data_IF_747708411992
#
_entry.id   IF_747708411992
#
_cell.length_a   1.000
_cell.length_b   1.000
_cell.length_c   1.000
_cell.angle_alpha   90.00
_cell.angle_beta   90.00
_cell.angle_gamma   90.00
#
_symmetry.space_group_name_H-M   'P 1'
#
loop_
_entity.id
_entity.type
_entity.pdbx_description
1 polymer ?
#
# COMPACT_ATOMS: atom_id res chain seq x y z
N UNK A 1 23.88 17.66 -15.27
CA UNK A 1 23.06 18.67 -15.49
C UNK A 1 22.88 18.58 -13.32
N UNK A 2 22.46 19.41 -13.21
CA UNK A 2 21.94 19.68 -11.64
C UNK A 2 20.83 18.51 -11.18
N UNK A 3 20.89 17.80 -9.88
CA UNK A 3 20.58 17.10 -9.32
C UNK A 3 19.13 17.77 -9.24
N UNK A 4 18.40 18.86 -9.20
CA UNK A 4 17.85 19.56 -8.86
C UNK A 4 16.61 19.26 -10.14
N UNK A 5 17.25 19.08 -11.01
CA UNK A 5 16.67 19.89 -12.17
C UNK A 5 16.16 18.37 -12.42
N UNK A 6 17.15 17.58 -12.95
CA UNK A 6 17.22 15.90 -13.05
C UNK A 6 15.65 15.58 -12.26
N UNK A 7 15.39 15.83 -11.14
CA UNK A 7 14.43 15.46 -10.34
C UNK A 7 13.01 15.85 -10.38
N UNK A 8 12.86 17.34 -11.03
CA UNK A 8 11.99 17.77 -11.45
C UNK A 8 11.74 17.19 -12.47
N UNK A 9 12.75 17.14 -13.57
CA UNK A 9 12.01 16.59 -14.89
C UNK A 9 11.77 15.40 -14.89
N UNK A 10 12.23 14.00 -13.96
CA UNK A 10 11.84 13.24 -13.85
C UNK A 10 10.03 12.86 -13.12
N UNK A 11 9.80 13.94 -11.79
CA UNK A 11 9.04 14.33 -11.60
C UNK A 11 7.57 14.62 -12.38
N UNK A 12 8.00 15.42 -13.40
CA UNK A 12 7.09 15.69 -14.33
C UNK A 12 6.55 14.36 -15.66
N UNK A 13 7.56 13.79 -15.72
CA UNK A 13 7.82 12.69 -16.92
C UNK A 13 6.52 11.26 -15.82
N UNK A 14 6.80 10.92 -14.73
CA UNK A 14 6.10 10.34 -13.96
C UNK A 14 4.77 10.85 -14.07
N UNK A 15 3.96 12.12 -13.37
CA UNK A 15 3.12 11.84 -13.31
C UNK A 15 2.33 12.12 -14.89
N UNK A 16 2.99 12.49 -16.22
CA UNK A 16 2.41 12.30 -17.58
C UNK A 16 3.77 12.81 -18.79
N UNK A 17 4.13 11.34 -19.18
CA UNK A 17 5.03 11.50 -20.32
C UNK A 17 4.68 12.87 -21.44
N UNK A 18 2.95 13.29 -21.88
CA UNK A 18 3.14 14.01 -22.31
C UNK A 18 2.95 15.62 -21.97
N UNK A 19 3.31 16.44 -23.32
CA UNK A 19 3.74 17.92 -23.02
C UNK A 19 4.65 18.40 -21.80
N UNK A 20 5.27 17.40 -21.07
CA UNK A 20 6.82 17.97 -20.13
C UNK A 20 7.53 18.83 -20.49
N UNK A 21 7.92 19.10 -21.84
CA UNK A 21 8.79 20.74 -22.53
C UNK A 21 7.85 21.71 -21.94
N UNK A 22 6.45 21.53 -21.92
CA UNK A 22 5.50 23.43 -21.63
C UNK A 22 5.54 23.05 -20.03
N UNK A 23 5.10 21.93 -19.47
CA UNK A 23 5.01 21.79 -17.89
C UNK A 23 6.17 22.08 -17.17
N UNK A 24 7.43 22.26 -18.01
CA UNK A 24 9.00 22.51 -17.48
C UNK A 24 9.41 23.52 -17.22
N UNK A 25 8.75 24.08 -18.44
CA UNK A 25 9.07 25.70 -18.97
C UNK A 25 7.84 26.31 -17.97
N UNK A 26 7.11 26.02 -17.85
CA UNK A 26 5.93 26.53 -16.92
C UNK A 26 6.48 26.53 -15.49
N UNK A 27 6.73 25.38 -14.63
CA UNK A 27 7.55 25.01 -13.75
C UNK A 27 8.45 26.01 -13.04
N UNK A 28 9.54 25.79 -14.06
CA UNK A 28 11.01 26.55 -13.60
C UNK A 28 10.95 27.92 -14.25
N UNK A 29 10.15 28.60 -14.66
CA UNK A 29 9.65 29.80 -15.26
C UNK A 29 11.11 30.05 -16.34
N UNK A 30 11.27 28.91 -17.19
CA UNK A 30 12.36 28.90 -17.97
C UNK A 30 11.32 29.17 -19.62
N UNK A 31 12.08 29.08 -21.01
CA UNK A 31 11.71 29.29 -22.08
C UNK A 31 11.47 27.66 -22.62
N UNK A 32 10.39 27.34 -23.35
CA UNK A 32 10.17 26.04 -24.18
C UNK A 32 11.36 25.43 -24.40
N UNK A 33 12.15 26.34 -25.37
CA UNK A 33 13.72 26.36 -25.94
C UNK A 33 14.63 25.55 -24.91
N UNK A 34 14.72 25.95 -23.59
CA UNK A 34 15.80 26.13 -22.74
C UNK A 34 15.00 24.69 -22.12
N UNK A 35 13.41 24.34 -22.19
CA UNK A 35 13.23 23.04 -21.44
C UNK A 35 13.49 21.85 -22.10
N UNK A 36 13.02 22.19 -23.43
CA UNK A 36 13.38 21.27 -24.15
C UNK A 36 15.04 20.97 -24.31
N UNK A 37 15.86 21.67 -24.52
CA UNK A 37 17.47 21.39 -24.26
C UNK A 37 18.23 20.59 -22.79
N UNK A 38 16.73 20.53 -21.49
CA UNK A 38 17.27 20.02 -20.82
C UNK A 38 16.73 18.48 -20.64
N UNK A 39 15.26 18.31 -21.30
CA UNK A 39 14.94 17.16 -21.70
C UNK A 39 15.30 16.18 -22.64
N UNK A 40 16.20 16.94 -23.85
CA UNK A 40 17.46 16.26 -24.39
C UNK A 40 18.79 15.89 -23.89
N UNK A 41 19.12 16.69 -23.08
CA UNK A 41 20.19 15.74 -22.11
C UNK A 41 19.83 15.37 -21.01
N UNK A 42 18.92 14.78 -20.23
CA UNK A 42 18.09 13.75 -19.31
C UNK A 42 18.27 12.82 -20.41
N UNK A 43 17.34 12.93 -21.67
CA UNK A 43 17.33 11.69 -22.47
C UNK A 43 18.65 11.18 -23.02
N UNK A 44 19.90 11.65 -23.10
CA UNK A 44 21.37 11.98 -23.58
C UNK A 44 22.20 10.60 -21.95
N UNK A 45 21.63 11.17 -21.25
CA UNK A 45 22.12 10.84 -20.16
C UNK A 45 21.01 9.27 -19.81
N UNK A 46 20.55 9.28 -20.96
CA UNK A 46 19.32 8.03 -20.54
C UNK A 46 18.70 7.30 -19.01
N UNK A 47 18.18 9.05 -18.37
CA UNK A 47 17.85 9.08 -17.66
C UNK A 47 16.15 8.61 -18.36
N UNK A 48 15.71 10.05 -18.93
CA UNK A 48 14.59 9.51 -19.85
C UNK A 48 14.18 8.60 -21.18
N UNK A 49 13.47 8.36 -21.64
CA UNK A 49 13.40 7.72 -22.98
C UNK A 49 12.30 8.46 -23.98
N UNK A 50 11.73 9.02 -25.05
CA UNK A 50 11.02 9.17 -25.35
C UNK A 50 10.40 8.44 -26.71
N UNK A 51 9.43 8.54 -26.96
CA UNK A 51 8.72 8.04 -28.28
C UNK A 51 7.69 9.08 -28.86
N UNK A 52 7.22 8.81 -30.05
CA UNK A 52 6.54 9.62 -31.40
C UNK A 52 7.69 11.00 -31.41
N UNK A 53 6.71 11.54 -32.27
CA UNK A 53 7.24 12.78 -33.28
C UNK A 53 6.66 14.12 -32.85
N UNK A 54 6.98 15.67 -33.27
CA UNK A 54 6.04 16.30 -32.54
C UNK A 54 5.27 16.24 -31.41
N UNK A 55 3.90 16.97 -31.61
CA UNK A 55 2.50 17.11 -30.78
C UNK A 55 2.25 15.76 -30.01
N UNK A 56 3.04 14.37 -30.57
CA UNK A 56 2.82 12.87 -30.37
C UNK A 56 3.62 12.13 -29.48
N UNK A 57 4.84 13.47 -29.08
CA UNK A 57 6.03 12.96 -28.37
C UNK A 57 5.31 12.25 -26.85
N UNK A 58 5.84 11.28 -26.56
CA UNK A 58 6.00 10.91 -25.01
C UNK A 58 7.18 10.27 -24.71
N UNK A 59 7.51 11.03 -22.82
CA UNK A 59 8.38 10.84 -22.29
C UNK A 59 8.37 9.41 -21.31
N UNK A 60 8.98 8.99 -21.10
CA UNK A 60 8.90 7.96 -19.62
C UNK A 60 10.41 7.74 -19.21
N UNK A 61 10.33 7.49 -17.56
CA UNK A 61 11.19 7.09 -17.06
C UNK A 61 12.36 5.79 -17.24
N UNK A 62 14.01 5.90 -18.07
CA UNK A 62 14.29 4.66 -18.07
C UNK A 62 15.24 3.97 -16.84
N UNK A 63 14.53 2.64 -17.07
CA UNK A 63 15.31 2.08 -15.45
C UNK A 63 16.96 2.06 -15.82
N UNK A 64 16.81 2.29 -15.04
CA UNK A 64 18.87 2.35 -14.40
C UNK A 64 19.13 0.80 -14.22
N UNK A 65 18.81 0.39 -13.15
CA UNK A 65 19.13 -0.92 -13.30
C UNK A 65 17.76 -1.63 -12.84
N UNK A 66 17.93 -3.36 -12.96
CA UNK A 66 16.93 -4.26 -12.66
C UNK A 66 17.23 -5.37 -12.82
N UNK A 67 16.83 -6.45 -11.87
CA UNK A 67 17.53 -7.83 -11.35
C UNK A 67 16.02 -8.31 -10.70
N UNK A 68 16.02 -9.64 -11.29
CA UNK A 68 15.10 -10.56 -10.81
C UNK A 68 15.56 -11.88 -10.75
N UNK A 69 14.83 -12.56 -10.20
CA UNK A 69 15.55 -13.72 -9.92
C UNK A 69 13.85 -15.25 -9.23
N UNK A 70 13.90 -16.32 -9.95
CA UNK A 70 12.89 -17.29 -9.22
C UNK A 70 13.94 -18.43 -8.50
N UNK A 71 13.41 -18.41 -6.91
CA UNK A 71 14.31 -19.22 -6.01
C UNK A 71 13.04 -20.64 -5.60
N UNK A 72 13.48 -21.67 -5.98
CA UNK A 72 12.71 -22.71 -5.35
C UNK A 72 12.58 -22.29 -3.79
N UNK A 73 11.25 -22.22 -3.15
CA UNK A 73 10.86 -22.36 -2.03
C UNK A 73 11.67 -22.96 -0.82
N UNK A 74 11.20 -24.21 -1.07
CA UNK A 74 11.79 -24.82 -0.15
C UNK A 74 13.21 -24.80 -0.11
N UNK A 75 13.33 -24.48 1.82
CA UNK A 75 14.89 -24.00 1.94
C UNK A 75 14.92 -22.43 1.68
N UNK A 76 14.13 -21.74 0.84
CA UNK A 76 14.35 -20.23 1.07
C UNK A 76 14.67 -19.70 2.05
N UNK A 77 15.20 -18.53 2.70
CA UNK A 77 15.64 -17.31 3.14
C UNK A 77 15.44 -16.31 2.85
N UNK A 78 14.59 -15.43 3.12
CA UNK A 78 14.80 -14.24 2.84
C UNK A 78 16.32 -13.41 2.95
N UNK A 79 16.84 -13.93 4.02
CA UNK A 79 18.49 -12.73 4.02
C UNK A 79 18.70 -13.66 2.99
N UNK A 80 18.97 -14.51 1.90
CA UNK A 80 19.65 -15.18 0.88
C UNK A 80 19.80 -14.18 -0.21
N UNK A 81 18.01 -13.97 -0.03
CA UNK A 81 17.60 -13.42 -1.46
C UNK A 81 17.63 -11.32 -1.43
N UNK A 82 17.74 -11.14 -0.16
CA UNK A 82 18.03 -9.73 -0.06
C UNK A 82 19.60 -9.59 0.07
N UNK A 83 20.62 -10.59 0.29
CA UNK A 83 21.66 -10.18 0.09
C UNK A 83 22.32 -10.58 -1.83
N UNK A 84 21.49 -11.47 -2.04
CA UNK A 84 21.89 -11.67 -3.21
C UNK A 84 21.33 -10.93 -4.39
N UNK A 85 20.13 -10.27 -4.07
CA UNK A 85 19.21 -9.71 -5.46
C UNK A 85 19.20 -8.40 -5.20
N UNK A 86 18.43 -8.04 -3.72
CA UNK A 86 18.08 -6.87 -3.44
C UNK A 86 18.96 -5.78 -2.81
N UNK A 87 19.64 -5.94 -1.89
CA UNK A 87 21.04 -5.35 -1.66
C UNK A 87 22.28 -4.57 -2.49
N UNK A 88 22.59 -5.15 -3.46
CA UNK A 88 23.39 -4.85 -4.13
C UNK A 88 22.66 -3.99 -5.45
N UNK A 89 21.37 -3.76 -5.44
CA UNK A 89 20.87 -2.78 -6.16
C UNK A 89 20.43 -1.66 -5.65
N UNK A 90 20.15 -1.55 -4.07
CA UNK A 90 20.13 -0.43 -3.25
C UNK A 90 20.85 0.18 -2.96
N UNK A 91 22.27 -0.30 -2.74
CA UNK A 91 23.74 0.06 -2.54
C UNK A 91 23.82 1.79 -2.16
N UNK A 92 23.39 2.05 -3.37
CA UNK A 92 23.65 3.61 -3.32
C UNK A 92 22.86 4.41 -2.75
N UNK A 93 21.45 3.74 -2.30
CA UNK A 93 20.05 4.56 -1.82
C UNK A 93 20.60 4.87 -0.23
N UNK A 94 20.23 6.06 0.35
CA UNK A 94 19.92 6.47 1.62
C UNK A 94 19.73 5.00 2.61
N UNK A 95 20.63 4.99 4.06
CA UNK A 95 20.43 4.17 4.91
C UNK A 95 18.85 4.04 5.32
N UNK A 96 17.78 5.00 5.68
CA UNK A 96 16.87 4.78 5.73
C UNK A 96 15.66 4.49 4.88
N UNK A 97 16.51 4.68 3.28
CA UNK A 97 15.45 4.01 1.93
C UNK A 97 15.79 2.51 1.82
N UNK A 98 17.43 2.24 2.71
CA UNK A 98 17.37 0.82 2.63
C UNK A 98 16.67 0.37 3.47
N UNK A 99 16.81 0.69 4.73
CA UNK A 99 16.20 0.39 5.60
C UNK A 99 14.34 -0.39 5.42
N UNK A 100 14.09 0.87 4.65
CA UNK A 100 12.49 0.21 4.60
C UNK A 100 12.49 -0.62 3.42
N UNK A 101 12.76 -0.97 2.54
CA UNK A 101 12.93 -2.10 1.77
C UNK A 101 13.44 -3.20 2.20
N UNK A 102 14.75 -3.13 3.02
CA UNK A 102 14.70 -4.54 3.67
C UNK A 102 13.71 -4.82 4.49
N UNK A 103 13.13 -4.16 5.09
CA UNK A 103 11.79 -4.83 6.15
C UNK A 103 11.11 -4.84 5.03
N UNK A 104 10.59 -4.29 4.01
CA UNK A 104 9.08 -4.26 3.11
C UNK A 104 9.18 -6.14 2.30
N UNK A 105 10.82 -5.73 1.56
CA UNK A 105 11.24 -7.26 0.78
C UNK A 105 11.18 -8.60 1.66
N UNK A 106 11.73 -8.78 2.81
CA UNK A 106 11.73 -9.72 3.71
C UNK A 106 10.42 -9.78 4.53
N UNK A 107 9.85 -9.33 4.44
CA UNK A 107 8.56 -9.93 4.99
C UNK A 107 7.38 -9.97 3.87
N UNK A 108 7.89 -9.13 2.61
CA UNK A 108 7.29 -9.92 1.65
C UNK A 108 7.27 -11.68 1.18
N UNK A 109 8.80 -11.76 1.02
CA UNK A 109 9.85 -13.31 0.51
C UNK A 109 8.99 -14.12 1.85
N UNK A 110 9.35 -13.81 2.99
CA UNK A 110 8.87 -14.63 4.02
C UNK A 110 7.25 -15.21 3.97
N UNK A 111 6.25 -14.01 3.71
CA UNK A 111 4.86 -14.64 3.42
C UNK A 111 5.05 -15.41 2.74
N UNK A 112 5.11 -15.31 1.14
CA UNK A 112 5.42 -15.97 -0.05
C UNK A 112 6.22 -17.55 0.57
N UNK A 113 7.11 -17.27 0.87
CA UNK A 113 8.06 -18.91 1.44
C UNK A 113 6.74 -19.88 2.49
N UNK A 114 6.31 -18.61 3.75
CA UNK A 114 5.54 -19.74 4.92
C UNK A 114 3.96 -20.04 3.71
N UNK A 115 3.61 -19.24 3.41
CA UNK A 115 2.20 -18.84 3.32
C UNK A 115 1.72 -19.36 1.07
N UNK A 116 2.48 -19.26 0.69
CA UNK A 116 2.19 -19.92 -0.78
C UNK A 116 1.91 -21.11 -0.98
N UNK A 117 2.55 -22.13 -0.40
CA UNK A 117 2.60 -23.43 -0.80
C UNK A 117 2.66 -23.61 -2.38
N UNK A 118 3.66 -22.53 -3.08
CA UNK A 118 4.28 -22.63 -4.41
C UNK A 118 5.63 -23.34 -4.51
N UNK A 119 5.98 -23.95 -5.47
CA UNK A 119 7.20 -24.45 -6.31
C UNK A 119 8.40 -23.64 -5.65
N UNK A 120 8.15 -22.25 -6.34
CA UNK A 120 8.66 -21.44 -6.19
C UNK A 120 8.02 -20.08 -6.45
N UNK A 121 9.01 -18.93 -5.87
CA UNK A 121 9.04 -17.63 -5.44
C UNK A 121 9.83 -16.92 -6.61
N UNK A 122 8.85 -15.97 -7.54
CA UNK A 122 9.90 -14.77 -8.06
C UNK A 122 10.16 -13.74 -7.29
N UNK A 123 11.06 -12.94 -7.53
CA UNK A 123 11.60 -11.82 -6.56
C UNK A 123 12.23 -10.66 -7.68
N UNK A 124 12.03 -9.52 -7.81
CA UNK A 124 12.57 -8.80 -8.33
C UNK A 124 12.60 -7.06 -8.16
N UNK A 125 13.73 -6.38 -8.36
CA UNK A 125 13.28 -4.94 -8.47
C UNK A 125 14.00 -3.94 -9.70
N UNK A 126 13.55 -2.78 -9.45
CA UNK A 126 13.75 -2.15 -11.04
C UNK A 126 13.99 -0.75 -10.16
N UNK A 127 14.96 0.01 -10.82
CA UNK A 127 15.61 1.05 -10.53
C UNK A 127 15.13 2.02 -11.28
N UNK A 128 14.65 3.22 -10.94
CA UNK A 128 14.79 4.05 -11.96
C UNK A 128 15.54 5.83 -11.60
N UNK A 129 15.53 6.80 -11.87
CA UNK A 129 16.28 8.18 -11.36
C UNK A 129 15.36 8.61 -10.27
N UNK A 130 14.44 8.50 -10.10
CA UNK A 130 13.24 8.58 -9.53
C UNK A 130 12.47 8.16 -7.87
N UNK A 131 12.54 6.62 -8.24
CA UNK A 131 11.76 5.61 -7.38
C UNK A 131 12.46 4.61 -7.82
N UNK A 132 12.45 3.65 -6.99
CA UNK A 132 12.79 1.83 -7.10
C UNK A 132 11.12 1.29 -6.76
N UNK A 133 11.40 0.10 -8.27
CA UNK A 133 10.38 -0.57 -6.99
C UNK A 133 10.46 -2.39 -7.02
N UNK A 134 9.35 -2.95 -6.44
CA UNK A 134 10.30 -4.09 -6.22
C UNK A 134 9.01 -4.80 -5.88
N UNK A 135 9.03 -5.97 -6.76
CA UNK A 135 8.39 -7.18 -6.39
C UNK A 135 8.18 -8.75 -5.94
N UNK A 136 7.46 -9.16 -5.05
CA UNK A 136 7.39 -10.88 -4.55
C UNK A 136 6.25 -11.50 -5.36
N UNK A 137 6.46 -12.53 -6.24
CA UNK A 137 5.23 -13.26 -7.05
C UNK A 137 5.06 -14.66 -6.35
N UNK A 138 4.46 -15.25 -6.17
CA UNK A 138 4.44 -16.58 -6.34
C UNK A 138 3.02 -17.37 -7.24
N UNK A 139 2.92 -18.92 -7.10
CA UNK A 139 1.80 -19.34 -7.75
C UNK A 139 0.79 -20.25 -7.03
N UNK A 140 0.80 -19.50 -6.33
CA UNK A 140 0.13 -20.88 -4.98
C UNK A 140 -0.92 -20.20 -4.83
N UNK A 141 -2.51 -20.67 -3.68
CA UNK A 141 -3.91 -20.62 -3.71
C UNK A 141 -4.46 -19.31 -3.76
N UNK A 142 -3.31 -18.31 -3.26
CA UNK A 142 -3.70 -16.72 -3.23
C UNK A 142 -3.93 -16.18 -2.29
N UNK A 143 -3.34 -14.90 -1.36
CA UNK A 143 -3.68 -14.58 -0.36
C UNK A 143 -4.73 -14.22 -0.11
N UNK A 144 -5.77 -13.54 -0.70
CA UNK A 144 -7.08 -13.56 -0.08
C UNK A 144 -8.02 -14.50 -0.01
N UNK A 145 -7.99 -15.72 -0.79
CA UNK A 145 -8.74 -17.05 -0.86
C UNK A 145 -8.18 -17.57 0.03
N UNK A 146 -6.59 -17.72 0.90
CA UNK A 146 -6.18 -18.16 1.94
C UNK A 146 -7.04 -17.28 3.52
N UNK A 147 -6.74 -15.86 3.76
CA UNK A 147 -7.44 -15.32 4.06
C UNK A 147 -8.80 -16.13 4.54
N UNK A 148 -9.75 -16.21 3.38
CA UNK A 148 -11.24 -16.25 3.29
C UNK A 148 -11.72 -17.29 4.01
N UNK A 149 -10.71 -18.24 3.40
CA UNK A 149 -10.91 -20.00 4.38
C UNK A 149 -10.46 -20.23 5.89
N UNK A 150 -9.55 -19.06 5.79
CA UNK A 150 -8.87 -19.02 7.57
C UNK A 150 -9.81 -18.36 8.22
N UNK A 151 -10.56 -17.32 7.94
CA UNK A 151 -11.57 -16.55 8.54
C UNK A 151 -13.41 -16.68 8.60
N UNK A 152 -13.13 -18.08 7.78
CA UNK A 152 -14.63 -18.35 7.62
C UNK A 152 -15.15 -17.34 7.16
N UNK A 153 -14.76 -16.19 5.91
CA UNK A 153 -15.59 -15.08 5.35
C UNK A 153 -16.33 -15.28 4.36
N UNK A 154 -17.76 -14.66 4.21
CA UNK A 154 -18.41 -15.29 3.00
C UNK A 154 -18.09 -14.94 2.16
N UNK A 155 -17.23 -13.38 1.87
CA UNK A 155 -16.59 -13.05 0.46
C UNK A 155 -15.47 -12.87 0.33
N UNK A 156 -14.11 -12.94 -0.41
CA UNK A 156 -13.35 -12.90 -0.70
C UNK A 156 -12.71 -11.69 -0.42
N UNK A 157 -13.18 -10.44 -0.78
CA UNK A 157 -13.36 -8.92 -0.90
C UNK A 157 -12.89 -8.26 0.62
N UNK A 158 -13.89 -9.29 1.61
CA UNK A 158 -13.44 -9.03 3.06
C UNK A 158 -12.32 -9.43 3.95
N UNK A 159 -11.86 -10.30 2.95
CA UNK A 159 -10.04 -10.53 3.20
C UNK A 159 -9.18 -9.19 3.55
N UNK A 160 -9.60 -8.34 2.76
CA UNK A 160 -8.79 -6.87 2.12
C UNK A 160 -8.89 -5.90 3.60
N UNK A 161 -10.07 -6.15 4.20
CA UNK A 161 -10.72 -5.18 5.08
C UNK A 161 -9.66 -5.90 6.14
N UNK A 162 -9.72 -7.37 6.21
CA UNK A 162 -8.44 -7.91 7.75
C UNK A 162 -7.46 -7.61 7.32
N UNK A 163 -6.93 -7.56 6.12
CA UNK A 163 -5.40 -7.18 5.67
C UNK A 163 -4.89 -5.23 6.34
N UNK A 164 -5.85 -4.52 5.72
CA UNK A 164 -6.08 -3.19 6.25
C UNK A 164 -6.19 -2.90 8.03
N UNK A 165 -7.07 -3.58 8.48
CA UNK A 165 -6.62 -3.50 10.30
C UNK A 165 -5.14 -3.65 10.12
N UNK A 166 -4.25 -4.87 10.16
CA UNK A 166 -3.55 -4.95 9.90
C UNK A 166 -3.60 -6.77 11.46
N UNK A 167 -2.29 -6.86 12.05
CA UNK A 167 -2.57 -8.18 13.26
C UNK A 167 -2.90 -9.93 12.59
N UNK A 168 -2.93 -9.46 11.62
CA UNK A 168 -3.20 -10.81 10.90
C UNK A 168 -2.27 -11.87 10.81
N UNK A 169 -2.56 -13.32 11.02
CA UNK A 169 -2.07 -14.51 10.37
C UNK A 169 -2.25 -15.36 10.23
N UNK A 170 -2.09 -16.27 9.56
CA UNK A 170 -2.82 -17.89 10.00
C UNK A 170 -1.63 -18.86 10.65
N UNK A 171 -0.76 -18.05 10.65
CA UNK A 171 0.37 -18.76 11.88
C UNK A 171 1.09 -17.79 12.84
N UNK A 172 0.23 -17.64 13.99
CA UNK A 172 0.67 -16.99 15.33
C UNK A 172 1.54 -17.42 16.20
N UNK A 173 2.04 -18.77 16.02
CA UNK A 173 3.11 -19.57 16.74
C UNK A 173 4.42 -18.39 16.02
N UNK A 174 4.57 -18.33 14.65
CA UNK A 174 5.71 -17.96 13.91
C UNK A 174 5.76 -16.56 13.54
N UNK A 175 4.48 -15.95 13.53
CA UNK A 175 4.52 -14.69 12.95
C UNK A 175 3.49 -13.17 13.58
N UNK A 176 3.87 -12.51 13.87
CA UNK A 176 2.61 -11.22 14.61
C UNK A 176 1.97 -11.40 13.70
N UNK A 177 1.95 -11.19 12.55
CA UNK A 177 1.11 -10.86 11.32
C UNK A 177 1.04 -9.57 11.02
N UNK A 178 1.91 -8.76 11.46
CA UNK A 178 1.87 -7.26 10.99
C UNK A 178 2.82 -6.87 9.53
N UNK A 179 3.71 -7.91 9.10
CA UNK A 179 4.40 -7.45 7.45
C UNK A 179 4.04 -6.64 6.43
N UNK A 180 2.76 -7.51 6.53
CA UNK A 180 1.89 -6.33 5.27
C UNK A 180 1.33 -5.51 5.60
N UNK A 181 0.96 -5.04 6.49
CA UNK A 181 0.82 -3.82 7.14
C UNK A 181 1.33 -2.65 7.37
N UNK A 182 2.85 -2.98 7.95
CA UNK A 182 3.89 -2.08 8.07
C UNK A 182 4.60 -2.10 6.84
N UNK A 183 4.66 -2.70 6.11
CA UNK A 183 5.19 -2.84 4.47
C UNK A 183 4.48 -2.04 3.44
N UNK A 184 3.00 -2.09 4.04
CA UNK A 184 2.11 -1.35 2.65
C UNK A 184 2.23 0.35 3.72
N UNK A 185 2.77 0.36 5.05
CA UNK A 185 2.69 1.93 5.21
C UNK A 185 3.54 2.78 5.27
N UNK A 186 4.85 1.89 4.79
CA UNK A 186 6.62 2.07 5.07
C UNK A 186 6.44 2.91 3.04
N UNK A 187 5.77 2.30 2.06
CA UNK A 187 5.90 2.15 0.57
C UNK A 187 5.15 3.17 0.54
N UNK A 188 5.06 4.48 -0.70
CA UNK A 188 4.44 5.41 -1.82
C UNK A 188 3.47 4.67 -2.11
N UNK A 189 3.24 3.44 -3.22
CA UNK A 189 2.63 2.50 -3.52
C UNK A 189 3.09 1.33 -3.01
N UNK A 190 1.46 0.81 -2.55
CA UNK A 190 1.93 -0.96 -2.21
C UNK A 190 0.86 -1.79 -2.77
N UNK A 191 1.22 -2.90 -3.36
CA UNK A 191 -0.13 -3.51 -4.35
C UNK A 191 0.06 -4.66 -3.84
N UNK A 192 -1.51 -5.48 -4.28
CA UNK A 192 -1.56 -6.51 -4.08
C UNK A 192 -2.43 -7.71 -4.83
N UNK A 193 -2.07 -8.14 -5.38
CA UNK A 193 -3.35 -8.69 -6.76
C UNK A 193 -3.18 -10.24 -6.58
N UNK A 194 -4.22 -11.07 -6.45
CA UNK A 194 -4.57 -12.27 -6.23
C UNK A 194 -6.08 -12.28 -6.60
N UNK A 195 -5.71 -13.92 -7.74
CA UNK A 195 -7.06 -13.92 -7.91
C UNK A 195 -7.62 -12.79 -8.73
N UNK A 196 -9.10 -12.46 -8.66
CA UNK A 196 -9.75 -11.30 -9.16
C UNK A 196 -9.55 -10.03 -8.65
N UNK A 197 -9.02 -10.18 -7.71
CA UNK A 197 -8.87 -8.74 -6.66
C UNK A 197 -7.12 -8.27 -6.45
N UNK A 198 -7.71 -6.74 -6.45
CA UNK A 198 -5.97 -6.01 -6.34
C UNK A 198 -6.68 -5.00 -5.60
N UNK A 199 -5.93 -5.10 -4.49
CA UNK A 199 -5.57 -4.08 -3.27
C UNK A 199 -4.63 -2.83 -3.67
N UNK A 200 -5.37 -1.64 -4.15
CA UNK A 200 -4.49 -0.90 -4.51
C UNK A 200 -4.21 0.19 -3.31
N UNK A 201 -2.86 0.34 -2.34
CA UNK A 201 -2.76 1.60 -1.29
C UNK A 201 -1.49 2.68 -2.33
N UNK A 202 -1.83 3.80 -2.12
CA UNK A 202 -1.55 4.55 -2.29
C UNK A 202 -1.38 5.71 -0.93
N UNK A 203 0.15 6.09 -0.62
CA UNK A 203 0.12 7.50 0.48
C UNK A 203 -0.94 8.47 0.77
N UNK A 204 -0.71 8.74 -0.61
CA UNK A 204 -1.86 9.94 -1.20
C UNK A 204 -3.10 9.99 -1.23
N UNK A 205 -3.86 9.02 -2.02
CA UNK A 205 -4.54 8.42 -2.08
C UNK A 205 -5.29 7.40 -1.23
N UNK A 206 -6.47 7.80 -1.11
CA UNK A 206 -6.94 6.44 -0.24
C UNK A 206 -6.58 4.96 -0.80
N UNK A 207 -7.21 3.74 -0.50
CA UNK A 207 -7.12 2.56 -0.21
C UNK A 207 -7.70 1.98 -1.35
N UNK A 208 -7.59 1.76 -2.42
CA UNK A 208 -8.83 1.05 -3.53
C UNK A 208 -8.41 -0.49 -3.68
N UNK A 209 -9.91 -0.68 -3.55
CA UNK A 209 -10.45 -2.43 -4.34
C UNK A 209 -10.84 -2.56 -5.45
N UNK A 210 -10.15 -3.17 -6.42
CA UNK A 210 -10.59 -3.23 -8.13
C UNK A 210 -10.88 -4.75 -8.29
N UNK A 211 -12.13 -5.24 -8.90
CA UNK A 211 -12.06 -6.26 -9.07
C UNK A 211 -11.80 -6.35 -10.70
N UNK A 212 -11.38 -7.22 -11.15
CA UNK A 212 -10.78 -7.25 -12.67
C UNK A 212 -11.56 -8.78 -12.66
N UNK A 213 -11.85 -8.80 -14.40
CA UNK A 213 -12.08 -9.76 -15.41
C UNK A 213 -11.29 -11.25 -15.32
N UNK A 214 -10.28 -10.89 -15.46
CA UNK A 214 -9.11 -11.89 -15.63
C UNK A 214 -8.62 -12.29 -13.91
N UNK A 215 -8.78 -13.68 -14.11
CA UNK A 215 -8.29 -14.31 -12.80
C UNK A 215 -6.60 -14.51 -12.90
N UNK A 216 -5.86 -13.92 -11.59
CA UNK A 216 -4.41 -14.51 -11.68
C UNK A 216 -4.01 -15.24 -10.79
N UNK A 217 -3.63 -16.38 -11.03
CA UNK A 217 -2.75 -17.48 -9.97
C UNK A 217 -1.73 -17.00 -9.06
N UNK A 218 -2.10 -16.88 -8.06
CA UNK A 218 -1.02 -16.72 -6.47
C UNK A 218 -1.38 -15.71 -5.82
N UNK A 219 -0.67 -14.99 -5.36
CA UNK A 219 -0.14 -13.43 -4.96
C UNK A 219 1.38 -12.55 -5.62
N UNK A 220 0.85 -11.65 -6.53
CA UNK A 220 2.07 -10.79 -7.08
C UNK A 220 1.62 -9.35 -5.57
N UNK A 221 2.88 -9.10 -4.72
CA UNK A 221 2.44 -8.14 -4.17
C UNK A 221 3.93 -6.92 -4.85
N UNK A 222 3.62 -5.72 -5.84
CA UNK A 222 3.95 -4.74 -6.03
C UNK A 222 4.70 -3.89 -5.06
N UNK A 223 5.46 -3.08 -5.09
CA UNK A 223 6.13 -2.09 -4.25
C UNK A 223 6.81 -0.81 -4.45
N UNK A 224 6.49 0.20 -4.49
CA UNK A 224 7.32 1.53 -5.45
C UNK A 224 7.74 2.72 -3.55
N UNK A 225 8.94 2.59 -3.93
CA UNK A 225 9.80 4.08 -3.03
C UNK A 225 10.27 5.26 -3.61
N UNK A 226 9.75 6.10 -3.74
CA UNK A 226 11.19 7.47 -3.94
C UNK A 226 12.66 7.02 -3.60
N UNK A 227 13.51 7.70 -4.26
CA UNK A 227 15.36 6.83 -3.75
C UNK A 227 15.63 8.29 -2.74
N UNK A 228 14.88 9.37 -2.60
CA UNK A 228 14.97 10.49 -1.81
C UNK A 228 14.63 10.65 -0.82
N UNK A 229 13.44 9.75 -0.47
CA UNK A 229 12.17 9.06 0.69
C UNK A 229 12.69 9.79 2.31
N UNK A 230 11.90 10.64 3.08
CA UNK A 230 12.87 11.21 4.16
C UNK A 230 12.19 10.17 5.20
N UNK A 231 11.41 9.31 4.94
CA UNK A 231 10.88 8.62 6.17
C UNK A 231 11.34 7.60 6.29
N UNK A 232 11.67 6.82 7.61
CA UNK A 232 12.19 6.10 8.41
C UNK A 232 10.82 5.05 9.10
N UNK A 233 11.45 3.67 8.94
CA UNK A 233 10.78 3.18 9.40
C UNK A 233 10.20 3.10 11.01
N UNK A 234 11.01 3.07 11.42
CA UNK A 234 11.00 3.92 13.04
C UNK A 234 9.57 4.90 13.38
N UNK A 235 9.70 5.83 12.48
CA UNK A 235 8.77 6.95 12.18
C UNK A 235 7.19 6.60 11.87
N UNK A 236 6.91 5.24 10.97
CA UNK A 236 5.98 4.38 10.93
C UNK A 236 5.39 3.16 11.81
N UNK A 237 6.55 2.75 12.92
CA UNK A 237 6.28 2.04 13.78
C UNK A 237 5.72 3.13 14.60
N UNK A 238 6.29 3.68 14.92
CA UNK A 238 5.94 4.97 16.14
C UNK A 238 4.68 5.25 16.16
N UNK A 239 3.69 5.89 14.55
CA UNK A 239 2.58 6.54 14.55
C UNK A 239 1.62 5.15 14.76
N UNK A 240 1.93 3.96 14.84
CA UNK A 240 1.10 3.03 15.05
C UNK A 240 0.84 2.05 16.54
N UNK A 241 1.93 2.02 17.41
CA UNK A 241 2.87 2.27 18.73
C UNK A 241 1.92 3.29 19.56
N UNK A 242 1.71 2.69 21.01
CA UNK A 242 1.08 3.79 21.89
C UNK A 242 2.91 4.03 22.14
N UNK A 243 2.85 5.52 23.32
CA UNK A 243 3.77 6.24 23.97
C UNK A 243 4.41 4.77 24.65
N UNK A 244 4.05 4.51 25.21
CA UNK A 244 4.29 3.80 26.46
C UNK A 244 4.76 2.16 26.49
N UNK A 245 4.13 1.59 25.17
CA UNK A 245 4.49 0.28 25.27
C UNK A 245 5.44 -0.88 23.89
N UNK A 246 5.71 0.55 22.86
CA UNK A 246 6.58 -0.08 21.70
C UNK A 246 5.72 -1.03 20.64
N UNK A 247 4.15 -1.51 21.39
CA UNK A 247 3.86 -2.23 20.93
C UNK A 247 2.68 -1.85 19.75
N UNK A 248 2.73 -2.41 18.87
CA UNK A 248 1.70 -2.58 17.63
C UNK A 248 0.21 -2.90 18.47
N UNK A 249 -0.62 -0.94 18.57
CA UNK A 249 -1.79 -1.12 19.48
C UNK A 249 -3.30 -0.29 19.26
N UNK A 250 -2.29 0.37 17.56
CA UNK A 250 -3.42 1.37 17.43
C UNK A 250 -3.46 1.07 15.84
N UNK A 251 -4.69 1.19 15.30
CA UNK A 251 -4.96 0.55 13.68
C UNK A 251 -5.65 1.73 12.90
N UNK A 252 -5.60 1.87 11.86
CA UNK A 252 -6.78 2.86 11.18
C UNK A 252 -7.39 1.99 9.77
N UNK A 253 -8.46 2.31 10.03
CA UNK A 253 -9.24 1.34 8.89
C UNK A 253 -9.93 2.48 7.95
N UNK A 254 -9.95 2.12 6.69
CA UNK A 254 -10.92 2.74 5.91
C UNK A 254 -11.73 2.14 5.60
N UNK A 255 -13.35 2.63 6.26
CA UNK A 255 -14.50 2.73 6.54
C UNK A 255 -15.05 1.91 5.15
N UNK A 256 -14.51 2.95 4.04
CA UNK A 256 -14.94 2.74 2.47
C UNK A 256 -14.99 0.99 2.25
N UNK A 257 -13.87 0.42 2.59
CA UNK A 257 -13.43 -1.39 2.50
C UNK A 257 -15.01 -2.24 3.31
N UNK A 258 -16.03 -1.34 4.22
CA UNK A 258 -16.83 -1.99 4.69
C UNK A 258 -17.69 -2.05 3.36
N UNK A 259 -18.25 -0.91 2.24
CA UNK A 259 -18.91 -1.10 1.65
C UNK A 259 -18.89 -2.04 0.37
N UNK A 260 -19.77 -2.69 -0.10
CA UNK A 260 -19.79 -3.43 -1.07
C UNK A 260 -20.15 -2.85 -2.54
N UNK A 261 -20.11 -2.72 -3.41
CA UNK A 261 -19.92 -2.17 -4.71
C UNK A 261 -21.33 -1.40 -4.83
N UNK A 262 -21.36 -0.09 -4.69
CA UNK A 262 -22.62 0.72 -4.65
C UNK A 262 -23.75 0.44 -3.47
N UNK A 263 -23.22 0.37 -2.60
CA UNK A 263 -23.74 0.02 -1.05
C UNK A 263 -23.64 1.31 -0.16
N UNK A 264 -24.45 1.75 0.08
CA UNK A 264 -24.31 2.55 1.69
C UNK A 264 -24.30 1.88 3.38
N UNK A 265 -23.69 2.50 3.88
CA UNK A 265 -23.21 1.80 5.03
C UNK A 265 -24.31 1.92 6.25
N UNK A 266 -25.56 1.16 5.58
CA UNK A 266 -26.64 0.92 6.63
C UNK A 266 -26.78 -0.11 7.23
N UNK A 267 -26.62 -1.27 7.26
CA UNK A 267 -26.76 -2.43 7.86
C UNK A 267 -25.54 -3.00 9.18
N UNK A 268 -26.05 -3.45 10.10
CA UNK A 268 -25.56 -4.00 11.22
C UNK A 268 -24.69 -5.14 10.71
N UNK A 269 -24.57 -5.93 9.93
CA UNK A 269 -24.08 -7.01 9.68
C UNK A 269 -22.57 -6.42 8.66
N UNK A 270 -22.87 -5.55 8.12
CA UNK A 270 -21.48 -4.33 7.61
C UNK A 270 -20.54 -3.93 8.68
N UNK A 271 -21.67 -3.18 9.72
CA UNK A 271 -21.09 -3.18 11.28
C UNK A 271 -19.89 -3.66 11.88
N UNK A 272 -20.68 -5.28 11.79
CA UNK A 272 -19.63 -6.65 12.66
C UNK A 272 -19.00 -6.87 11.75
N UNK A 273 -19.12 -6.77 9.83
CA UNK A 273 -17.61 -7.13 9.47
C UNK A 273 -16.81 -6.24 9.94
N UNK A 274 -17.03 -4.53 9.77
CA UNK A 274 -15.99 -3.51 10.14
C UNK A 274 -15.20 -3.47 11.81
N UNK A 275 -15.88 -4.18 12.42
CA UNK A 275 -15.61 -4.16 14.08
C UNK A 275 -15.28 -5.52 13.86
N UNK A 276 -15.39 -6.58 13.50
CA UNK A 276 -14.43 -7.76 13.65
C UNK A 276 -13.03 -7.56 14.20
N UNK A 277 -12.13 -8.46 15.19
CA UNK A 277 -10.54 -8.25 15.38
C UNK A 277 -10.33 -6.72 16.29
N UNK A 278 -11.67 -5.55 16.08
CA UNK A 278 -10.85 -4.64 16.86
C UNK A 278 -10.67 -4.48 18.16
N UNK A 279 -10.61 -5.97 18.84
CA UNK A 279 -10.45 -6.37 20.43
C UNK A 279 -8.61 -6.78 20.36
N UNK A 280 -8.12 -6.72 19.42
CA UNK A 280 -6.87 -6.91 19.01
C UNK A 280 -5.55 -5.72 19.67
N UNK A 281 -6.62 -4.28 19.41
CA UNK A 281 -6.22 -2.91 19.19
C UNK A 281 -6.62 -2.10 20.67
N UNK A 282 -5.85 -1.46 20.92
CA UNK A 282 -6.80 -0.88 22.21
C UNK A 282 -6.87 0.68 21.45
N UNK A 283 -6.92 1.15 20.12
CA UNK A 283 -7.22 2.61 19.25
C UNK A 283 -7.17 1.80 18.29
N UNK A 284 -8.44 2.45 17.60
CA UNK A 284 -9.22 2.01 16.11
C UNK A 284 -9.51 3.50 15.43
N UNK A 285 -8.59 4.15 14.67
CA UNK A 285 -9.39 5.30 13.76
C UNK A 285 -10.03 4.62 12.76
N UNK A 286 -11.19 4.78 12.53
CA UNK A 286 -12.22 5.07 11.54
C UNK A 286 -11.95 6.30 10.63
N UNK A 287 -11.39 5.58 9.38
CA UNK A 287 -10.77 6.34 8.40
C UNK A 287 -12.54 6.86 7.46
N UNK A 288 -13.44 7.76 7.45
CA UNK A 288 -14.55 7.71 6.66
C UNK A 288 -14.32 8.48 5.27
N UNK A 289 -12.68 8.59 4.79
CA UNK A 289 -12.67 9.17 3.24
C UNK A 289 -13.27 8.31 2.36
N UNK A 290 -14.57 9.29 1.49
CA UNK A 290 -15.18 8.98 -0.08
C UNK A 290 -16.22 7.89 0.94
N UNK A 291 -16.58 8.48 2.02
CA UNK A 291 -17.71 7.55 2.69
C UNK A 291 -18.88 9.07 2.68
N UNK A 292 -20.06 9.30 2.35
CA UNK A 292 -21.09 9.80 2.17
C UNK A 292 -21.99 10.18 3.38
N UNK A 293 -22.63 9.30 3.53
CA UNK A 293 -23.53 8.76 4.76
C UNK A 293 -23.71 7.59 5.42
N UNK A 294 -23.44 7.37 6.83
CA UNK A 294 -24.25 5.93 6.86
C UNK A 294 -25.29 6.23 7.71
N UNK A 295 -26.17 4.71 7.16
CA UNK A 295 -27.17 4.47 8.36
C UNK A 295 -27.34 4.49 9.76
N UNK A 296 -28.41 4.36 10.10
CA UNK A 296 -28.71 4.16 11.91
C UNK A 296 -28.40 3.25 12.52
N UNK A 297 -29.03 2.17 11.61
CA UNK A 297 -28.03 0.55 12.31
C UNK A 297 -26.85 0.34 12.00
N UNK A 298 -26.04 0.79 11.39
CA UNK A 298 -24.79 0.51 11.31
C UNK A 298 -24.03 1.51 12.37
N UNK A 299 -24.38 2.71 12.10
CA UNK A 299 -23.75 3.68 13.37
C UNK A 299 -24.08 3.01 15.00
N UNK A 300 -25.33 2.84 14.91
CA UNK A 300 -25.78 1.89 15.97
C UNK A 300 -24.91 0.74 16.60
N UNK A 301 -24.74 -0.22 15.73
CA UNK A 301 -23.84 -1.44 16.10
C UNK A 301 -22.38 -0.70 16.39
N UNK A 302 -21.94 0.03 15.27
CA UNK A 302 -20.31 0.70 15.45
C UNK A 302 -20.12 0.98 16.93
N UNK A 303 -20.82 2.30 16.78
CA UNK A 303 -20.35 3.36 18.18
C UNK A 303 -21.64 3.34 19.05
N UNK A 304 -22.18 2.53 19.07
CA UNK A 304 -22.97 1.91 20.84
C UNK A 304 -23.05 0.41 21.49
N UNK A 305 -23.23 -0.02 20.53
CA UNK A 305 -23.13 -1.94 21.17
C UNK A 305 -21.77 -2.21 21.13
N UNK A 306 -20.86 -1.91 19.98
CA UNK A 306 -19.71 -2.42 20.13
C UNK A 306 -18.46 -1.91 20.89
N UNK A 307 -19.28 -0.27 20.95
CA UNK A 307 -18.22 0.44 21.86
C UNK A 307 -18.78 0.29 23.69
N UNK A 308 -19.83 -0.23 23.68
CA UNK A 308 -20.40 -0.64 25.12
C UNK A 308 -20.10 -2.63 25.91
N UNK A 309 -19.79 -2.87 24.60
CA UNK A 309 -19.07 -4.22 24.48
C UNK A 309 -17.80 -4.11 24.89
N UNK A 310 -17.08 -3.10 24.64
CA UNK A 310 -15.39 -3.16 24.71
C UNK A 310 -14.94 -1.82 24.95
N UNK A 311 -15.63 -1.52 26.03
CA UNK A 311 -15.47 -0.13 26.67
C UNK A 311 -13.75 0.27 26.69
N UNK A 312 -13.02 -0.59 26.78
CA UNK A 312 -11.65 -0.71 26.35
C UNK A 312 -10.92 0.32 25.65
N UNK A 313 -11.96 -0.41 24.56
CA UNK A 313 -10.96 0.31 22.83
C UNK A 313 -11.87 1.64 22.72
N UNK A 314 -10.72 2.58 22.42
CA UNK A 314 -10.78 3.70 21.58
C UNK A 314 -11.25 3.73 20.42
N UNK A 315 -12.51 4.19 19.89
CA UNK A 315 -13.12 4.29 18.73
C UNK A 315 -13.07 5.56 18.02
N UNK A 316 -12.43 6.54 17.39
CA UNK A 316 -11.98 7.91 17.06
C UNK A 316 -12.45 7.81 15.81
N UNK A 317 -13.66 8.20 14.99
CA UNK A 317 -14.33 8.60 13.40
C UNK A 317 -13.22 10.07 12.99
N UNK A 318 -12.07 9.60 11.87
CA UNK A 318 -11.46 10.44 11.40
C UNK A 318 -12.02 11.17 9.93
N UNK A 319 -11.84 12.07 9.62
CA UNK A 319 -12.73 12.39 8.22
C UNK A 319 -14.25 12.16 8.33
N UNK A 320 -14.82 12.29 9.06
CA UNK A 320 -16.43 11.89 8.93
C UNK A 320 -16.51 13.40 8.76
N UNK A 321 -17.80 13.35 7.60
CA UNK A 321 -18.55 14.25 7.30
C UNK A 321 -19.83 14.45 8.28
N UNK A 322 -20.23 16.17 8.27
CA UNK A 322 -21.30 16.63 9.57
C UNK A 322 -22.30 15.55 9.42
N UNK A 323 -22.61 15.22 8.27
CA UNK A 323 -24.23 13.91 8.27
C UNK A 323 -23.96 12.77 9.31
N UNK A 324 -22.36 12.30 8.58
CA UNK A 324 -22.02 11.08 9.55
C UNK A 324 -22.02 11.53 11.64
N UNK A 325 -20.31 12.56 11.45
CA UNK A 325 -20.92 13.24 12.84
C UNK A 325 -22.22 13.36 13.50
N UNK A 326 -23.25 13.83 12.79
CA UNK A 326 -24.60 13.88 13.44
C UNK A 326 -25.49 12.20 14.00
N UNK A 327 -24.98 11.72 12.83
CA UNK A 327 -25.58 10.21 12.96
C UNK A 327 -24.72 9.25 14.39
N UNK A 328 -23.45 9.79 14.56
CA UNK A 328 -22.72 9.13 15.62
C UNK A 328 -23.33 9.81 16.66
N UNK A 329 -23.39 11.11 16.82
CA UNK A 329 -23.74 11.48 18.42
C UNK A 329 -24.79 11.13 18.69
N UNK A 330 -25.86 11.02 17.66
CA UNK A 330 -27.59 10.57 17.71
C UNK A 330 -27.78 8.90 18.53
N UNK A 331 -26.66 8.11 18.01
CA UNK A 331 -26.67 6.57 18.17
C UNK A 331 -26.20 6.71 19.48
N UNK A 332 -25.29 7.80 19.86
CA UNK A 332 -24.08 7.66 21.68
C UNK A 332 -25.57 8.23 22.55
N UNK A 333 -26.08 9.05 22.35
CA UNK A 333 -27.00 10.08 23.18
C UNK A 333 -28.86 8.99 22.59
N UNK A 334 -28.76 7.82 22.82
CA UNK A 334 -30.24 7.69 22.86
C UNK A 334 -31.25 8.16 23.50
N UNK A 335 -32.04 9.04 23.14
CA UNK A 335 -33.27 9.63 23.76
C UNK A 335 -33.65 8.69 24.38
#
# INVERSE_FOLDING_TARGET
MDKLKIRTICQLVDASGQNVAARLAEKEGISRQAASTWLAKAKEAGIISSEGTGRGIRYALVAQDYAWKDYLREGLSEDVVWRELCAPMLRQLPGNVRGIWQHAMTEMINNAVDHSNSEQVKVGMKMNALFTEGFVSDTGEGIFLKIQKALDLYDTREAILELAKGKFTTDPANHSGEGIFFSSKMMDHYEIRSGKLHFDHDSEQPDLLIEHDVDVSGTLVSMRLDNDSARTAKEVFDRFALPEEFSFAKTTVPVRLAQHEGETLVSRSQAKRLTRRFERFQSVILDFSGVDEIGQAFADEVFRVFQNAHPEISMIPFKASASITAMIKRVQNPT
#
